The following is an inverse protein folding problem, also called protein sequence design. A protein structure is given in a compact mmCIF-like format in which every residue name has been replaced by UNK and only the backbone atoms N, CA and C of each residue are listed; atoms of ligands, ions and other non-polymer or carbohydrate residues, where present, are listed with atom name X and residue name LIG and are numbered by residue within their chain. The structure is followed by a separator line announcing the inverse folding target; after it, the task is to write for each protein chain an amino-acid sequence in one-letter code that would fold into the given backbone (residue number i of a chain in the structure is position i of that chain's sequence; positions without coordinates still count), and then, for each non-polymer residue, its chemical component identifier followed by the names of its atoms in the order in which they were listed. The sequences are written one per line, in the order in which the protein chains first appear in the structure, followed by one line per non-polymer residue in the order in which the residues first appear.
data_IF_015114675963
#
_entry.id   IF_015114675963
#
_cell.length_a   1.000
_cell.length_b   1.000
_cell.length_c   1.000
_cell.angle_alpha   90.00
_cell.angle_beta   90.00
_cell.angle_gamma   90.00
#
_symmetry.space_group_name_H-M   'P 1'
#
loop_
_entity.id
_entity.type
_entity.pdbx_description
1 polymer ?
#
# COMPACT_ATOMS: atom_id res chain seq x y z
N UNK A 1 9.04 -49.13 -51.61
CA UNK A 1 7.96 -50.18 -51.34
C UNK A 1 6.65 -49.40 -51.37
N UNK A 2 5.54 -49.83 -51.98
CA UNK A 2 4.41 -49.57 -52.05
C UNK A 2 3.55 -50.56 -50.65
N UNK A 3 3.57 -49.90 -49.65
CA UNK A 3 3.04 -51.13 -48.23
C UNK A 3 1.24 -51.41 -49.47
N UNK A 4 1.02 -52.41 -49.41
CA UNK A 4 -0.65 -52.89 -50.19
C UNK A 4 -1.47 -52.82 -49.20
N UNK A 5 -1.99 -51.66 -48.61
CA UNK A 5 -3.10 -51.26 -47.87
C UNK A 5 -4.27 -52.40 -47.93
N UNK A 6 -4.00 -53.37 -48.22
CA UNK A 6 -4.99 -54.32 -48.29
C UNK A 6 -6.49 -54.37 -47.80
N UNK A 7 -7.28 -53.43 -47.86
CA UNK A 7 -8.47 -53.58 -47.32
C UNK A 7 -9.11 -55.15 -47.03
N UNK A 8 -9.18 -55.33 -45.64
CA UNK A 8 -9.60 -56.30 -45.26
C UNK A 8 -10.74 -56.13 -44.62
N UNK A 9 -11.91 -57.30 -45.25
CA UNK A 9 -13.43 -57.00 -44.15
C UNK A 9 -13.27 -57.54 -42.78
N UNK A 10 -13.57 -57.27 -41.41
CA UNK A 10 -13.58 -57.64 -40.34
C UNK A 10 -14.88 -57.67 -39.69
N UNK A 11 -15.67 -58.61 -39.45
CA UNK A 11 -17.01 -58.91 -38.63
C UNK A 11 -16.65 -59.36 -37.48
N UNK A 12 -17.50 -57.88 -36.66
CA UNK A 12 -17.49 -57.46 -35.32
C UNK A 12 -19.04 -58.20 -34.93
N UNK A 13 -19.19 -58.83 -34.02
CA UNK A 13 -20.60 -58.95 -33.29
C UNK A 13 -20.79 -58.75 -31.75
N UNK A 14 -21.85 -58.06 -31.22
CA UNK A 14 -21.83 -56.96 -30.14
C UNK A 14 -23.48 -57.68 -29.61
N UNK A 15 -23.43 -58.44 -28.26
CA UNK A 15 -24.82 -58.46 -27.69
C UNK A 15 -25.32 -57.56 -27.33
N UNK A 16 -26.80 -57.53 -27.93
CA UNK A 16 -27.11 -55.74 -27.86
C UNK A 16 -28.58 -56.14 -27.78
N UNK A 17 -29.25 -55.18 -26.91
CA UNK A 17 -30.68 -55.10 -26.67
C UNK A 17 -31.14 -54.43 -27.91
N UNK A 18 -32.42 -54.65 -28.31
CA UNK A 18 -32.97 -54.27 -29.59
C UNK A 18 -33.48 -52.83 -29.43
N UNK A 19 -33.65 -52.25 -28.26
CA UNK A 19 -33.36 -50.47 -27.70
C UNK A 19 -32.03 -50.19 -28.14
N UNK A 20 -30.83 -50.50 -27.67
CA UNK A 20 -29.52 -50.27 -27.78
C UNK A 20 -29.39 -50.51 -29.30
N UNK A 21 -29.80 -51.46 -30.21
CA UNK A 21 -29.69 -51.55 -31.70
C UNK A 21 -30.65 -50.38 -32.13
N UNK A 22 -31.76 -49.53 -32.00
CA UNK A 22 -32.54 -48.86 -32.38
C UNK A 22 -31.78 -47.51 -32.34
N UNK A 23 -31.30 -46.95 -30.98
CA UNK A 23 -30.60 -46.74 -30.64
C UNK A 23 -29.29 -46.08 -31.35
N UNK A 24 -28.63 -47.01 -32.32
CA UNK A 24 -27.60 -47.28 -32.45
C UNK A 24 -27.37 -46.40 -34.08
N UNK A 25 -28.50 -47.21 -34.51
CA UNK A 25 -29.23 -46.84 -36.31
C UNK A 25 -29.55 -45.49 -36.12
N UNK A 26 -30.62 -45.03 -35.12
CA UNK A 26 -30.63 -43.49 -35.19
C UNK A 26 -29.66 -42.80 -35.38
N UNK A 27 -28.74 -42.87 -34.48
CA UNK A 27 -26.71 -41.99 -34.35
C UNK A 27 -26.34 -42.12 -35.49
N UNK A 28 -26.11 -43.42 -35.85
CA UNK A 28 -25.62 -43.47 -36.93
C UNK A 28 -26.17 -42.43 -38.27
N UNK A 29 -27.81 -42.71 -38.52
CA UNK A 29 -28.52 -42.00 -39.70
C UNK A 29 -28.19 -40.15 -39.32
N UNK A 30 -28.36 -39.70 -38.14
CA UNK A 30 -28.69 -38.47 -37.54
C UNK A 30 -27.03 -38.06 -38.04
N UNK A 31 -26.17 -38.47 -38.31
CA UNK A 31 -25.22 -38.36 -38.97
C UNK A 31 -24.90 -38.75 -40.44
N UNK A 32 -25.39 -39.13 -40.92
CA UNK A 32 -25.64 -39.38 -42.30
C UNK A 32 -24.41 -40.55 -42.87
N UNK A 33 -24.14 -41.32 -41.78
CA UNK A 33 -23.27 -42.49 -41.51
C UNK A 33 -23.80 -44.36 -41.59
N UNK A 34 -23.33 -44.96 -42.02
CA UNK A 34 -23.76 -46.70 -41.87
C UNK A 34 -23.19 -46.85 -40.05
N UNK A 35 -24.04 -47.87 -39.86
CA UNK A 35 -23.56 -48.07 -38.36
C UNK A 35 -22.15 -48.87 -38.34
N UNK A 36 -21.37 -49.41 -39.32
CA UNK A 36 -20.12 -49.88 -39.03
C UNK A 36 -19.37 -48.72 -39.53
N UNK A 37 -19.50 -47.89 -39.96
CA UNK A 37 -18.72 -46.45 -40.49
C UNK A 37 -18.35 -45.98 -38.39
N UNK A 38 -20.24 -45.79 -38.32
CA UNK A 38 -19.87 -45.37 -37.20
C UNK A 38 -19.19 -46.14 -35.94
N UNK A 39 -19.29 -47.38 -36.00
CA UNK A 39 -18.56 -48.20 -34.93
C UNK A 39 -16.89 -48.01 -35.11
N UNK A 40 -16.43 -47.83 -36.62
CA UNK A 40 -15.28 -48.06 -37.05
C UNK A 40 -14.75 -46.21 -36.10
N UNK A 41 -15.34 -45.33 -36.32
CA UNK A 41 -14.84 -44.01 -36.25
C UNK A 41 -14.76 -44.42 -34.25
N UNK A 42 -15.60 -45.05 -33.48
CA UNK A 42 -15.65 -45.24 -32.22
C UNK A 42 -14.02 -46.41 -31.89
N UNK A 43 -13.83 -47.19 -32.51
CA UNK A 43 -12.90 -48.14 -32.27
C UNK A 43 -11.49 -47.57 -32.99
N UNK A 44 -11.43 -46.35 -33.57
CA UNK A 44 -10.30 -46.09 -33.86
C UNK A 44 -10.24 -44.78 -33.11
N UNK A 45 -10.92 -43.84 -32.82
CA UNK A 45 -10.67 -42.83 -31.82
C UNK A 45 -10.31 -43.18 -29.97
N UNK A 46 -10.87 -44.79 -29.78
CA UNK A 46 -10.12 -45.31 -28.74
C UNK A 46 -9.16 -46.08 -28.58
N UNK A 47 -8.81 -46.52 -30.06
CA UNK A 47 -7.84 -47.82 -29.83
C UNK A 47 -6.39 -48.12 -28.94
N UNK A 48 -5.90 -46.95 -28.60
CA UNK A 48 -5.06 -46.75 -27.83
C UNK A 48 -5.42 -46.25 -26.36
N UNK A 49 -6.45 -46.11 -25.60
CA UNK A 49 -7.13 -45.93 -24.66
C UNK A 49 -7.39 -47.22 -23.54
N UNK A 50 -7.09 -48.45 -24.45
CA UNK A 50 -8.01 -49.42 -23.96
C UNK A 50 -7.17 -49.66 -22.31
N UNK A 51 -7.51 -50.23 -21.25
CA UNK A 51 -6.87 -50.20 -19.34
C UNK A 51 -6.03 -48.57 -19.38
N UNK A 52 -6.79 -47.58 -19.79
CA UNK A 52 -5.79 -46.08 -19.43
C UNK A 52 -7.29 -45.02 -19.59
N UNK A 53 -8.38 -45.99 -19.61
CA UNK A 53 -9.61 -44.99 -19.13
C UNK A 53 -9.39 -44.13 -17.99
N UNK A 54 -9.23 -43.09 -18.08
CA UNK A 54 -9.19 -42.30 -16.72
C UNK A 54 -8.04 -42.12 -16.04
N UNK A 55 -6.70 -42.34 -16.93
CA UNK A 55 -5.39 -42.02 -17.10
C UNK A 55 -5.53 -40.55 -17.03
N UNK A 56 -5.21 -39.10 -16.48
CA UNK A 56 -5.11 -38.10 -16.65
C UNK A 56 -4.27 -38.10 -18.23
N UNK A 57 -4.05 -37.44 -19.19
CA UNK A 57 -3.66 -37.25 -20.63
C UNK A 57 -2.05 -36.39 -20.35
N UNK A 58 -1.34 -35.94 -21.27
CA UNK A 58 -0.36 -35.53 -20.78
C UNK A 58 -0.25 -33.84 -20.81
N UNK A 59 -1.20 -33.70 -21.75
CA UNK A 59 -1.51 -31.99 -21.75
C UNK A 59 -2.62 -31.69 -20.04
N UNK A 60 -3.38 -32.31 -19.28
CA UNK A 60 -4.25 -32.69 -18.34
C UNK A 60 -2.95 -32.46 -16.85
N UNK A 61 -2.31 -33.61 -17.47
CA UNK A 61 -1.02 -33.23 -16.06
C UNK A 61 -0.31 -32.02 -16.49
N UNK A 62 -0.28 -31.69 -17.47
CA UNK A 62 0.80 -30.23 -17.97
C UNK A 62 -0.19 -28.85 -17.27
N UNK A 63 -1.14 -28.98 -17.50
CA UNK A 63 -2.49 -28.00 -17.06
C UNK A 63 -1.90 -27.84 -15.78
N UNK A 64 -2.34 -29.11 -14.74
CA UNK A 64 -2.20 -29.03 -13.40
C UNK A 64 -1.09 -28.65 -12.58
N UNK A 65 0.05 -29.09 -13.44
CA UNK A 65 1.42 -28.29 -13.02
C UNK A 65 1.60 -26.77 -13.21
N UNK A 66 0.77 -26.10 -14.38
CA UNK A 66 0.60 -25.15 -14.36
C UNK A 66 -0.26 -24.16 -13.30
N UNK A 67 -1.22 -24.84 -12.73
CA UNK A 67 -2.17 -24.48 -12.22
C UNK A 67 -1.16 -23.76 -10.47
N UNK A 68 -0.56 -25.14 -10.21
CA UNK A 68 -0.04 -25.26 -8.89
C UNK A 68 0.92 -24.38 -9.09
N UNK A 69 1.73 -24.12 -9.79
CA UNK A 69 2.64 -22.73 -9.99
C UNK A 69 1.67 -21.76 -10.06
N UNK A 70 1.24 -21.05 -10.66
CA UNK A 70 0.04 -20.41 -10.70
C UNK A 70 -0.61 -19.97 -9.29
N UNK A 71 -1.55 -20.40 -8.41
CA UNK A 71 -1.11 -21.09 -6.89
C UNK A 71 -0.76 -20.43 -6.15
N UNK A 72 0.99 -20.91 -6.45
CA UNK A 72 1.77 -20.48 -5.54
C UNK A 72 2.29 -19.20 -5.49
N UNK A 73 2.25 -18.97 -6.99
CA UNK A 73 2.75 -17.39 -7.45
C UNK A 73 1.58 -16.61 -6.58
N UNK A 74 0.55 -17.04 -6.57
CA UNK A 74 -0.71 -16.21 -5.86
C UNK A 74 -0.93 -15.64 -4.03
N UNK A 75 -0.41 -16.91 -4.42
CA UNK A 75 -0.26 -16.53 -2.28
C UNK A 75 0.88 -16.29 -2.28
N UNK A 76 2.26 -16.07 -2.71
CA UNK A 76 3.03 -15.44 -2.28
C UNK A 76 3.22 -13.55 -2.65
N UNK A 77 2.22 -13.29 -4.00
CA UNK A 77 1.94 -12.14 -4.06
C UNK A 77 1.27 -11.32 -3.18
N UNK A 78 0.38 -11.77 -3.15
CA UNK A 78 -0.69 -11.86 -2.23
C UNK A 78 -0.35 -11.27 -0.62
N UNK A 79 1.10 -12.32 -0.42
CA UNK A 79 1.62 -11.85 1.51
C UNK A 79 2.32 -10.70 1.24
N UNK A 80 2.94 -10.21 0.27
CA UNK A 80 3.77 -8.82 -0.86
C UNK A 80 3.30 -8.38 -0.31
N UNK A 81 1.90 -8.06 -1.14
CA UNK A 81 0.73 -7.02 -1.09
C UNK A 81 0.37 -6.68 0.75
N UNK A 82 0.01 -7.89 1.34
CA UNK A 82 -0.28 -7.56 2.32
C UNK A 82 1.21 -6.47 3.45
N UNK A 83 2.13 -7.05 3.30
CA UNK A 83 3.28 -7.12 3.90
C UNK A 83 3.53 -5.17 3.44
N UNK A 84 3.54 -4.96 2.12
CA UNK A 84 3.77 -3.33 1.54
C UNK A 84 2.47 -2.53 2.31
N UNK A 85 1.42 -2.99 1.84
CA UNK A 85 -0.02 -2.52 2.50
C UNK A 85 0.63 -1.80 4.27
N UNK A 86 1.02 -3.17 4.97
CA UNK A 86 1.53 -3.03 6.50
C UNK A 86 2.74 -2.13 6.52
N UNK A 87 3.74 -2.00 5.39
CA UNK A 87 4.74 -0.98 6.02
C UNK A 87 4.13 0.40 5.29
N UNK A 88 3.23 0.72 4.54
CA UNK A 88 3.09 2.18 4.13
C UNK A 88 2.17 2.20 5.36
N UNK A 89 1.24 2.43 5.62
CA UNK A 89 0.38 2.06 7.17
C UNK A 89 1.61 2.22 7.92
N UNK A 90 2.85 1.72 8.24
CA UNK A 90 3.39 2.46 9.32
C UNK A 90 3.92 4.01 9.24
N UNK A 91 4.16 3.96 7.88
CA UNK A 91 4.91 5.41 7.39
C UNK A 91 4.01 6.37 7.46
N UNK A 92 2.60 6.09 6.71
CA UNK A 92 1.55 7.12 7.39
C UNK A 92 1.80 7.30 8.66
N UNK A 93 1.47 6.65 9.54
CA UNK A 93 1.50 6.72 11.05
C UNK A 93 2.53 7.90 11.26
N UNK A 94 3.56 7.58 10.91
CA UNK A 94 5.12 8.18 11.47
C UNK A 94 5.02 9.65 10.92
N UNK A 95 4.39 9.75 9.80
CA UNK A 95 4.38 11.19 8.66
C UNK A 95 3.40 11.74 9.78
N UNK A 96 2.49 11.37 9.87
CA UNK A 96 1.26 12.37 11.17
C UNK A 96 1.80 12.44 12.34
N UNK A 97 2.55 11.81 12.93
CA UNK A 97 3.01 11.82 14.32
C UNK A 97 4.17 12.92 14.20
N UNK A 98 4.93 13.14 12.82
CA UNK A 98 5.33 14.21 12.74
C UNK A 98 5.05 15.17 13.06
N UNK A 99 3.90 14.96 11.68
CA UNK A 99 2.80 16.79 11.52
C UNK A 99 2.48 17.22 12.89
N UNK A 100 2.01 16.26 13.66
CA UNK A 100 1.45 17.03 14.87
C UNK A 100 2.45 17.33 15.62
N UNK A 101 3.19 16.52 16.01
CA UNK A 101 4.54 17.04 16.72
C UNK A 101 5.28 18.23 16.05
N UNK A 102 5.26 19.07 14.82
CA UNK A 102 5.89 19.89 14.16
C UNK A 102 4.07 21.10 14.44
N UNK A 103 3.42 20.73 14.55
CA UNK A 103 2.66 22.25 14.65
C UNK A 103 1.90 22.13 16.42
N UNK A 104 2.29 21.21 16.82
CA UNK A 104 2.49 21.44 18.69
C UNK A 104 3.73 22.30 18.76
N UNK A 105 4.53 22.18 18.27
CA UNK A 105 6.06 22.96 18.12
C UNK A 105 5.66 24.24 17.74
N UNK A 106 5.06 24.39 16.32
CA UNK A 106 4.59 25.93 15.84
C UNK A 106 3.85 26.64 16.81
N UNK A 107 2.58 25.94 17.08
CA UNK A 107 1.60 26.87 17.95
C UNK A 107 2.24 27.09 19.40
N UNK A 108 3.17 26.17 19.95
CA UNK A 108 4.33 27.04 21.40
C UNK A 108 4.91 27.99 20.76
N UNK A 109 5.59 27.78 19.71
CA UNK A 109 6.42 29.06 19.38
C UNK A 109 5.74 30.60 19.26
N UNK A 110 4.34 30.41 18.20
CA UNK A 110 4.05 31.54 18.18
C UNK A 110 3.09 32.64 19.30
N UNK A 111 2.88 31.34 20.40
CA UNK A 111 2.42 31.77 21.97
C UNK A 111 3.65 32.60 22.69
N UNK A 112 4.55 32.33 22.34
CA UNK A 112 6.09 32.42 23.11
C UNK A 112 6.19 34.09 22.28
N UNK A 113 6.09 34.25 20.67
CA UNK A 113 6.60 35.32 20.19
C UNK A 113 5.35 36.18 20.52
N UNK A 114 4.39 35.68 20.67
CA UNK A 114 3.06 37.01 20.97
C UNK A 114 3.61 37.87 23.03
N UNK A 115 4.25 36.58 23.22
CA UNK A 115 4.41 36.73 24.61
C UNK A 115 5.54 37.88 24.86
N UNK A 116 6.52 38.04 23.87
CA UNK A 116 7.35 38.55 23.78
C UNK A 116 7.15 40.20 23.30
N UNK A 117 6.41 40.05 22.13
CA UNK A 117 6.22 41.36 21.77
C UNK A 117 5.08 42.25 22.87
N UNK A 118 4.66 41.52 23.74
CA UNK A 118 3.82 41.99 24.52
C UNK A 118 4.68 42.32 26.08
N UNK A 119 5.84 41.38 26.33
CA UNK A 119 6.89 41.92 27.26
C UNK A 119 7.26 43.51 26.53
N UNK A 120 7.90 43.04 25.38
CA UNK A 120 8.91 44.13 24.49
C UNK A 120 8.02 45.64 24.46
N UNK A 121 6.35 45.22 24.51
CA UNK A 121 5.99 46.73 24.54
C UNK A 121 5.28 47.24 25.86
N UNK A 122 5.44 46.49 27.12
CA UNK A 122 5.67 46.92 28.17
C UNK A 122 6.66 47.57 28.66
N UNK A 123 7.82 46.95 28.19
CA UNK A 123 9.25 47.34 28.70
C UNK A 123 9.26 48.86 27.62
N UNK A 124 9.56 48.90 26.93
CA UNK A 124 9.00 50.23 25.99
C UNK A 124 8.09 51.53 26.65
N UNK A 125 6.75 51.04 27.14
CA UNK A 125 5.95 51.63 27.68
C UNK A 125 6.78 52.38 29.19
N UNK A 126 7.35 51.54 29.74
CA UNK A 126 8.04 51.80 30.95
C UNK A 126 9.26 52.27 30.86
N UNK A 127 10.18 52.54 30.09
CA UNK A 127 11.15 53.04 29.14
C UNK A 127 11.06 54.73 29.93
N UNK A 128 10.32 55.15 29.42
CA UNK A 128 10.38 56.65 29.59
C UNK A 128 10.02 56.53 31.07
N UNK A 129 9.82 56.21 31.85
CA UNK A 129 9.79 56.23 33.23
C UNK A 129 10.95 55.75 34.22
N UNK A 130 11.78 55.21 33.72
CA UNK A 130 13.06 54.93 33.73
C UNK A 130 13.93 55.75 33.67
N UNK A 131 14.23 56.72 32.51
CA UNK A 131 14.61 58.05 31.92
C UNK A 131 14.25 59.22 32.84
N UNK A 132 12.72 59.26 33.40
CA UNK A 132 12.61 60.16 34.11
C UNK A 132 13.18 60.09 35.47
N UNK A 133 13.27 58.93 35.92
CA UNK A 133 13.80 58.54 37.56
C UNK A 133 15.28 58.95 37.41
N UNK A 134 16.14 58.18 36.40
CA UNK A 134 17.48 58.58 35.90
C UNK A 134 17.85 59.88 36.09
N UNK A 135 16.96 60.76 35.25
CA UNK A 135 17.01 62.06 35.26
C UNK A 135 17.00 63.07 36.77
N UNK A 136 16.20 62.48 37.07
CA UNK A 136 15.73 63.47 38.45
C UNK A 136 16.48 63.01 39.29
N UNK A 137 17.51 61.72 39.32
CA UNK A 137 18.44 61.52 40.39
C UNK A 137 19.80 62.08 39.83
N UNK A 138 19.95 62.32 39.24
CA UNK A 138 20.70 62.72 38.29
C UNK A 138 20.84 64.04 38.43
N UNK A 139 19.51 65.14 38.62
CA UNK A 139 19.01 66.22 38.81
C UNK A 139 19.46 66.44 40.51
N UNK A 140 18.48 66.34 41.17
CA UNK A 140 18.84 66.01 42.49
C UNK A 140 20.28 65.40 42.96
N UNK A 141 21.13 64.92 42.73
CA UNK A 141 22.71 64.56 43.05
C UNK A 141 23.43 66.31 42.66
N UNK A 142 23.09 67.07 41.42
CA UNK A 142 23.64 68.00 41.22
C UNK A 142 23.21 69.19 42.23
N UNK A 143 21.77 68.86 42.11
CA UNK A 143 21.82 70.28 43.64
C UNK A 143 21.90 70.20 44.96
N UNK A 144 21.93 68.64 45.09
CA UNK A 144 22.92 68.47 46.84
C UNK A 144 24.19 69.09 46.85
N UNK A 145 24.85 68.65 45.60
CA UNK A 145 26.15 68.92 45.47
C UNK A 145 26.26 70.62 45.39
N UNK A 146 25.52 71.21 44.57
CA UNK A 146 25.86 72.84 44.48
C UNK A 146 25.06 73.63 46.10
N UNK A 147 24.54 72.36 47.05
CA UNK A 147 24.05 73.70 47.88
C UNK A 147 25.23 73.35 48.80
N UNK A 148 25.63 71.98 48.83
CA UNK A 148 26.67 72.03 50.07
C UNK A 148 27.83 72.19 49.61
N UNK A 149 27.90 73.08 48.36
CA UNK A 149 29.33 73.77 48.19
C UNK A 149 29.29 75.15 48.50
N UNK A 150 27.93 75.86 48.42
CA UNK A 150 27.32 77.15 49.21
C UNK A 150 27.37 77.40 50.31
N UNK A 151 26.90 76.29 51.01
CA UNK A 151 27.34 76.46 52.74
C UNK A 151 28.73 75.89 52.87
N UNK A 152 28.90 75.41 52.80
CA UNK A 152 30.92 75.36 52.94
C UNK A 152 31.14 76.43 52.86
N UNK A 153 31.14 77.17 51.66
CA UNK A 153 31.63 78.47 50.96
C UNK A 153 31.41 79.94 51.69
N UNK A 154 30.14 79.41 52.69
CA UNK A 154 29.12 80.28 53.12
C UNK A 154 29.95 80.32 54.60
N UNK A 155 30.67 79.11 55.29
CA UNK A 155 30.97 79.03 56.43
C UNK A 155 32.51 79.26 56.61
N UNK A 156 33.43 79.18 55.18
CA UNK A 156 34.74 79.19 54.93
C UNK A 156 35.08 80.82 54.95
N UNK A 157 33.97 82.07 54.84
CA UNK A 157 34.03 83.42 54.11
C UNK A 157 33.77 84.28 55.90
N UNK A 158 33.48 83.32 56.84
CA UNK A 158 32.51 83.93 58.26
C UNK A 158 33.63 83.96 59.36
N UNK A 159 35.23 83.53 59.40
CA UNK A 159 36.64 83.86 59.79
C UNK A 159 36.95 85.00 59.46
#
# INVERSE_FOLDING_TARGET
MMTNNDYRNMTLSTKVSARQKSEYVKLASQNGISVSEWVACIIESNKNKYGKEGDPTKREIELEKEIESIRKKNVRLKKDRESADYRVSLEMKRADKAVNERDEIRYQLKEKIVENDMLKNKIEKHKPKFEEINDEKSFFGAFVSILGAITLGSMIMKD
#
